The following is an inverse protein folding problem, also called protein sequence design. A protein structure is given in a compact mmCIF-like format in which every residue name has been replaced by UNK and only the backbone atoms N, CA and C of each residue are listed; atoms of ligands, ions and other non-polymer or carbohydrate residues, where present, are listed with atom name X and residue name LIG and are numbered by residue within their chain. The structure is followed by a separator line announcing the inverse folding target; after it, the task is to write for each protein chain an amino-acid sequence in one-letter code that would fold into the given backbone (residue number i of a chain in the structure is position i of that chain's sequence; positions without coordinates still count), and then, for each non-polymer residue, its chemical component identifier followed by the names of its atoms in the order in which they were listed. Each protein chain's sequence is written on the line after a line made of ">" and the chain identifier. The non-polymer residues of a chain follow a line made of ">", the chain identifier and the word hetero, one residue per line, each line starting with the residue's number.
data_IF_991777407525
#
_entry.id   IF_991777407525
#
_cell.length_a   1.000
_cell.length_b   1.000
_cell.length_c   1.000
_cell.angle_alpha   90.00
_cell.angle_beta   90.00
_cell.angle_gamma   90.00
#
_symmetry.space_group_name_H-M   'P 1'
#
loop_
_entity.id
_entity.type
_entity.pdbx_description
1 polymer ?
#
# COMPACT_ATOMS: atom_id res chain seq x y z
N UNK A 1 3.82 19.89 30.17
CA UNK A 1 3.73 18.66 29.42
C UNK A 1 3.04 18.79 27.82
N UNK A 2 4.38 18.24 27.24
CA UNK A 2 4.10 18.84 25.62
C UNK A 2 3.52 17.90 25.10
N UNK A 3 1.94 17.82 24.67
CA UNK A 3 0.95 16.93 23.95
C UNK A 3 1.63 16.47 22.81
N UNK A 4 2.41 15.50 22.46
CA UNK A 4 2.68 14.72 21.09
C UNK A 4 1.92 14.22 20.24
N UNK A 5 1.00 15.22 19.83
CA UNK A 5 0.16 14.75 18.33
C UNK A 5 1.39 13.48 17.19
N UNK A 6 1.10 12.50 18.07
CA UNK A 6 1.84 11.52 16.77
C UNK A 6 0.65 11.87 15.82
N UNK A 7 0.94 12.12 14.53
CA UNK A 7 0.40 12.17 13.22
C UNK A 7 0.39 10.81 12.73
N UNK A 8 -0.83 10.18 13.30
CA UNK A 8 -1.17 8.68 12.39
C UNK A 8 -1.24 9.02 10.98
N UNK A 9 0.06 8.68 10.25
CA UNK A 9 -0.19 9.02 9.08
C UNK A 9 -1.00 7.26 8.82
N UNK A 10 -2.49 7.76 8.26
CA UNK A 10 -3.04 6.34 7.97
C UNK A 10 -2.17 5.68 7.05
N UNK A 11 -1.27 4.04 7.33
CA UNK A 11 -0.84 3.83 6.56
C UNK A 11 -1.72 3.24 5.49
N UNK A 12 -1.02 3.27 3.81
CA UNK A 12 -2.19 2.81 2.87
C UNK A 12 -2.57 1.59 2.97
N UNK A 13 -3.76 1.11 2.99
CA UNK A 13 -4.56 -0.31 2.99
C UNK A 13 -3.97 -1.17 1.40
N UNK A 14 -3.78 -1.99 1.86
CA UNK A 14 -4.06 -2.92 0.71
C UNK A 14 -4.55 -3.25 -0.39
N UNK A 15 -5.69 -2.55 -0.13
CA UNK A 15 -6.94 -2.55 -1.37
C UNK A 15 -6.51 -0.73 -1.99
N UNK A 16 -5.96 -0.02 -1.60
CA UNK A 16 -5.55 1.48 -1.80
C UNK A 16 -4.35 1.31 -3.05
N UNK A 17 -3.14 0.52 -2.74
CA UNK A 17 -1.94 0.13 -2.79
C UNK A 17 -2.56 -0.85 -4.68
N UNK A 18 -3.44 -2.34 -4.41
CA UNK A 18 -3.76 -3.02 -5.81
C UNK A 18 -4.64 -2.22 -6.79
N UNK A 19 -6.06 -1.35 -6.32
CA UNK A 19 -5.96 -0.26 -6.80
C UNK A 19 -5.13 0.63 -7.65
N UNK A 20 -4.30 1.00 -7.23
CA UNK A 20 -3.21 1.79 -8.16
C UNK A 20 -2.32 1.11 -8.92
N UNK A 21 -2.16 -0.58 -8.47
CA UNK A 21 -1.68 -0.48 -9.53
C UNK A 21 -2.08 -1.06 -10.67
N UNK A 22 -3.49 -1.21 -10.51
CA UNK A 22 -4.37 -1.71 -11.82
C UNK A 22 -3.87 -0.46 -12.52
N UNK A 23 -4.46 0.69 -12.32
CA UNK A 23 -4.43 2.00 -12.45
C UNK A 23 -3.28 2.05 -13.88
N UNK A 24 -1.72 1.95 -13.26
CA UNK A 24 -1.12 1.94 -13.28
C UNK A 24 -0.76 0.86 -14.75
N UNK A 25 -1.10 -0.38 -14.28
CA UNK A 25 -1.38 -1.57 -15.53
C UNK A 25 -1.65 -0.93 -16.72
N UNK A 26 -2.82 -0.59 -16.39
CA UNK A 26 -3.86 -0.05 -17.41
C UNK A 26 -3.10 1.05 -18.64
N UNK A 27 -2.46 1.78 -18.13
CA UNK A 27 -1.83 2.98 -18.41
C UNK A 27 -0.17 3.04 -19.38
N UNK A 28 -0.35 1.39 -18.94
CA UNK A 28 1.16 1.13 -19.42
C UNK A 28 2.45 1.38 -18.43
N UNK A 29 2.12 1.80 -17.57
CA UNK A 29 3.05 1.96 -16.91
C UNK A 29 3.73 1.12 -15.37
N UNK A 30 4.06 -0.08 -16.47
CA UNK A 30 4.40 -1.35 -15.79
C UNK A 30 5.36 -1.33 -14.53
N UNK A 31 6.65 -0.87 -14.88
CA UNK A 31 7.25 -0.54 -13.78
C UNK A 31 6.99 -0.49 -12.40
N UNK A 32 6.07 0.55 -12.08
CA UNK A 32 5.34 1.20 -11.09
C UNK A 32 3.97 0.39 -10.20
N UNK A 33 3.42 -0.26 -11.61
CA UNK A 33 2.53 -0.92 -11.44
C UNK A 33 3.23 -2.39 -10.72
N UNK A 34 3.99 -2.80 -11.40
CA UNK A 34 4.94 -4.02 -10.69
C UNK A 34 5.01 -3.96 -8.76
N UNK A 35 6.07 -2.59 -8.68
CA UNK A 35 5.77 -2.02 -7.34
C UNK A 35 5.14 -1.85 -6.98
N UNK A 36 3.30 -1.52 -6.88
CA UNK A 36 2.29 -1.27 -6.35
C UNK A 36 1.65 -2.87 -6.22
N UNK A 37 2.12 -3.96 -7.18
CA UNK A 37 1.74 -4.99 -6.42
C UNK A 37 2.47 -5.75 -5.71
N UNK A 38 3.81 -5.50 -5.83
CA UNK A 38 4.51 -6.10 -4.77
C UNK A 38 4.17 -5.69 -3.19
N UNK A 39 4.06 -4.25 -2.66
CA UNK A 39 3.70 -3.47 -1.49
C UNK A 39 2.13 -4.19 -1.29
N UNK A 40 1.36 -3.88 -2.22
CA UNK A 40 0.17 -4.57 -1.93
C UNK A 40 -0.10 -5.72 -1.66
N UNK A 41 0.59 -6.50 -2.11
CA UNK A 41 0.56 -8.65 -2.16
C UNK A 41 1.18 -8.12 -0.58
N UNK A 42 2.54 -7.63 -0.07
CA UNK A 42 3.31 -7.81 1.16
C UNK A 42 2.12 -7.41 2.07
N UNK A 43 1.46 -6.17 2.14
CA UNK A 43 0.47 -5.87 3.09
C UNK A 43 -0.63 -6.88 3.27
N UNK A 44 -1.10 -7.58 2.30
CA UNK A 44 -2.12 -8.89 2.50
C UNK A 44 -1.34 -10.14 3.12
N UNK A 45 0.01 -10.35 2.59
CA UNK A 45 0.53 -11.37 3.56
C UNK A 45 1.15 -10.96 5.00
N UNK A 46 1.13 -9.85 5.57
CA UNK A 46 1.22 -9.37 6.76
C UNK A 46 0.13 -9.56 7.86
N UNK A 47 -1.29 -9.06 6.77
CA UNK A 47 -2.51 -9.83 7.53
C UNK A 47 -3.01 -10.65 7.53
N UNK A 48 -2.36 -11.97 6.40
CA UNK A 48 -2.75 -13.28 6.57
C UNK A 48 -1.80 -14.00 7.78
N UNK A 49 -0.74 -13.06 8.04
CA UNK A 49 0.04 -13.64 9.02
C UNK A 49 0.16 -13.45 10.52
N UNK A 50 -0.92 -12.40 10.71
CA UNK A 50 -1.50 -11.78 11.90
C UNK A 50 -0.15 -10.74 12.05
N UNK A 51 0.90 -10.31 11.87
CA UNK A 51 1.72 -9.49 11.97
C UNK A 51 1.44 -8.23 12.97
#
# INVERSE_FOLDING_TARGET
>A
LQKSERRKTKQPSAVSVLKRAVELDQSGRFQESLVCYQEGIQLLMDVLKGS
#
